data_IF_475909898835
#
_entry.id   IF_475909898835
#
_cell.length_a   1.000
_cell.length_b   1.000
_cell.length_c   1.000
_cell.angle_alpha   90.00
_cell.angle_beta   90.00
_cell.angle_gamma   90.00
#
_symmetry.space_group_name_H-M   'P 1'
#
loop_
_entity.id
_entity.type
_entity.pdbx_description
1 polymer ?
#
# COMPACT_ATOMS: atom_id res chain seq x y z
N UNK A 1 46.15 17.61 21.68
CA UNK A 1 45.24 18.65 21.75
C UNK A 1 45.52 19.96 20.88
N UNK A 2 44.45 20.28 20.24
CA UNK A 2 43.04 19.87 20.03
C UNK A 2 42.55 20.38 18.49
N UNK A 3 41.44 19.84 18.08
CA UNK A 3 41.02 20.08 17.41
C UNK A 3 40.31 20.98 17.49
N UNK A 4 39.59 21.77 15.64
CA UNK A 4 38.47 22.59 15.61
C UNK A 4 38.27 22.62 14.11
N UNK A 5 37.38 22.01 13.26
CA UNK A 5 36.82 21.71 12.37
C UNK A 5 36.28 23.05 12.55
N UNK A 6 35.28 23.99 11.36
CA UNK A 6 33.93 24.27 11.50
C UNK A 6 33.52 23.79 10.48
N UNK A 7 32.85 22.46 10.48
CA UNK A 7 31.91 22.12 9.55
C UNK A 7 30.88 22.76 9.29
N UNK A 8 30.98 23.98 8.59
CA UNK A 8 29.50 25.09 8.92
C UNK A 8 28.31 23.99 7.93
N UNK A 9 27.49 23.75 8.71
CA UNK A 9 25.87 23.02 8.61
C UNK A 9 25.55 24.33 6.97
N UNK A 10 25.78 23.54 5.92
CA UNK A 10 25.16 23.72 4.54
C UNK A 10 23.53 22.95 5.23
N UNK A 11 22.50 24.25 5.28
CA UNK A 11 21.33 23.94 4.79
C UNK A 11 21.04 23.54 3.75
N UNK A 12 20.54 22.22 3.13
CA UNK A 12 20.26 21.78 2.14
C UNK A 12 19.11 23.24 1.16
N UNK A 13 19.43 24.32 0.13
CA UNK A 13 18.68 24.68 0.27
C UNK A 13 17.66 23.84 -0.38
N UNK A 14 16.26 23.94 -0.19
CA UNK A 14 14.90 23.69 -0.49
C UNK A 14 14.90 23.77 -2.06
N UNK A 15 15.33 23.34 -3.10
CA UNK A 15 15.55 22.77 -4.19
C UNK A 15 13.92 23.29 -4.67
N UNK A 16 13.09 24.41 -5.24
CA UNK A 16 11.60 24.78 -5.89
C UNK A 16 11.90 23.63 -6.52
N UNK A 17 10.95 22.43 -6.68
CA UNK A 17 10.80 21.64 -7.26
C UNK A 17 9.67 22.65 -8.19
N UNK A 18 10.19 22.91 -9.41
CA UNK A 18 9.52 22.67 -10.60
C UNK A 18 8.21 22.39 -10.94
N UNK A 19 6.87 23.00 -10.90
CA UNK A 19 5.63 21.90 -10.82
C UNK A 19 5.31 21.91 -12.44
N UNK A 20 5.09 20.20 -12.42
CA UNK A 20 4.64 19.83 -13.61
C UNK A 20 3.90 21.04 -14.75
N UNK A 21 3.95 21.49 -16.06
CA UNK A 21 3.50 22.35 -16.38
C UNK A 21 2.10 22.18 -16.53
N UNK A 22 1.56 20.84 -16.55
CA UNK A 22 0.16 20.47 -16.60
C UNK A 22 -0.70 20.85 -15.11
N UNK A 23 0.45 20.59 -13.87
CA UNK A 23 0.09 21.54 -12.74
C UNK A 23 -0.29 22.62 -12.80
N UNK A 24 0.44 23.70 -12.96
CA UNK A 24 0.88 24.82 -12.64
C UNK A 24 -0.53 25.40 -13.70
N UNK A 25 -0.66 24.61 -15.12
CA UNK A 25 -2.20 25.13 -15.76
C UNK A 25 -3.21 25.12 -14.96
N UNK A 26 -3.52 24.03 -13.62
CA UNK A 26 -4.65 23.52 -13.40
C UNK A 26 -4.95 24.94 -12.37
N UNK A 27 -3.71 24.80 -11.95
CA UNK A 27 -3.55 25.77 -10.18
C UNK A 27 -4.10 27.36 -10.52
N UNK A 28 -3.60 27.65 -12.08
CA UNK A 28 -3.84 29.02 -12.83
C UNK A 28 -5.07 29.51 -13.58
N UNK A 29 -5.79 27.99 -13.86
CA UNK A 29 -6.60 28.03 -14.39
C UNK A 29 -8.08 29.26 -14.64
N UNK A 30 -8.40 29.49 -13.42
CA UNK A 30 -9.04 30.76 -13.34
C UNK A 30 -8.70 32.14 -13.40
N UNK A 31 -7.08 32.04 -13.61
CA UNK A 31 -6.36 33.63 -13.79
C UNK A 31 -5.83 33.36 -15.40
N UNK A 32 -5.81 32.45 -16.12
CA UNK A 32 -5.39 32.34 -17.42
C UNK A 32 -6.57 32.54 -18.33
N UNK A 33 -8.09 32.93 -18.08
CA UNK A 33 -8.95 33.03 -18.71
C UNK A 33 -9.47 31.60 -19.23
N UNK A 34 -9.08 30.72 -19.17
CA UNK A 34 -9.80 28.92 -19.33
C UNK A 34 -10.42 29.00 -18.05
N UNK A 35 -11.62 29.53 -18.24
CA UNK A 35 -12.78 29.59 -16.75
C UNK A 35 -13.08 28.00 -16.21
N UNK A 36 -12.40 27.07 -16.54
CA UNK A 36 -13.01 26.04 -16.65
C UNK A 36 -11.73 24.81 -15.83
N UNK A 37 -11.97 24.40 -14.68
CA UNK A 37 -10.73 23.66 -14.82
C UNK A 37 -10.68 21.51 -15.62
N UNK A 38 -12.23 21.56 -16.14
CA UNK A 38 -12.30 21.03 -16.77
C UNK A 38 -11.53 20.90 -18.14
N UNK A 39 -11.63 21.56 -18.48
CA UNK A 39 -11.14 21.54 -19.50
C UNK A 39 -9.51 21.81 -20.20
N UNK A 40 -8.90 21.88 -18.91
CA UNK A 40 -7.70 22.21 -18.67
C UNK A 40 -7.03 20.32 -18.30
N UNK A 41 -8.15 19.73 -17.62
CA UNK A 41 -7.59 18.45 -17.38
C UNK A 41 -7.54 17.63 -18.72
N UNK A 42 -8.59 17.70 -19.73
CA UNK A 42 -8.77 17.26 -20.57
C UNK A 42 -7.51 17.85 -21.55
N UNK A 43 -7.26 18.98 -21.99
CA UNK A 43 -6.32 19.79 -22.35
C UNK A 43 -4.78 19.31 -21.97
N UNK A 44 -4.73 18.87 -21.09
CA UNK A 44 -3.27 18.26 -20.32
C UNK A 44 -3.09 16.77 -20.21
N UNK A 45 -4.11 16.54 -20.13
CA UNK A 45 -3.95 14.79 -20.05
C UNK A 45 -4.83 13.99 -20.65
N UNK A 46 -5.65 14.41 -21.82
CA UNK A 46 -6.41 13.41 -22.53
C UNK A 46 -5.93 13.22 -23.50
N UNK A 47 -5.37 12.09 -23.88
CA UNK A 47 -4.33 11.36 -24.89
C UNK A 47 -4.71 11.25 -26.47
N UNK A 48 -6.08 11.63 -26.15
CA UNK A 48 -6.53 12.21 -27.50
C UNK A 48 -5.96 12.87 -28.99
N UNK A 49 -5.11 13.61 -28.55
CA UNK A 49 -3.86 14.26 -29.33
C UNK A 49 -2.90 13.28 -29.41
N UNK A 50 -2.41 12.26 -29.13
CA UNK A 50 -1.06 11.33 -29.29
C UNK A 50 -2.16 10.01 -29.73
N UNK A 51 -1.29 9.99 -31.08
CA UNK A 51 -2.42 9.17 -31.99
C UNK A 51 -3.05 8.03 -32.02
N UNK A 52 -2.43 7.56 -30.63
CA UNK A 52 -3.15 6.23 -29.80
C UNK A 52 -4.42 5.61 -29.74
N UNK A 53 -4.91 5.63 -30.75
CA UNK A 53 -6.95 4.99 -30.46
C UNK A 53 -6.78 3.84 -29.64
N UNK A 54 -5.67 3.16 -29.20
CA UNK A 54 -5.33 1.65 -29.14
C UNK A 54 -6.25 1.23 -27.66
N UNK A 55 -6.73 2.37 -26.71
CA UNK A 55 -7.66 2.08 -25.61
C UNK A 55 -9.16 2.56 -25.73
N UNK A 56 -9.46 2.21 -26.52
CA UNK A 56 -11.34 2.85 -26.37
C UNK A 56 -12.02 2.17 -25.30
N UNK A 57 -12.99 2.29 -24.80
CA UNK A 57 -13.51 1.80 -23.52
C UNK A 57 -14.43 0.49 -24.58
N UNK A 58 -15.02 1.13 -25.65
CA UNK A 58 -15.35 -0.14 -26.95
C UNK A 58 -14.72 -1.45 -27.22
N UNK A 59 -13.72 -0.93 -27.20
CA UNK A 59 -12.64 -2.57 -27.10
C UNK A 59 -12.65 -3.49 -25.30
N UNK A 60 -13.31 -2.42 -24.74
CA UNK A 60 -13.26 -3.75 -23.27
C UNK A 60 -14.42 -4.67 -23.22
N UNK A 61 -15.47 -3.81 -23.73
CA UNK A 61 -16.77 -4.64 -24.17
C UNK A 61 -17.01 -4.83 -25.77
N UNK A 62 -17.04 -5.85 -26.39
CA UNK A 62 -17.28 -5.91 -27.61
C UNK A 62 -18.91 -6.19 -27.82
N UNK A 63 -19.49 -6.61 -26.86
CA UNK A 63 -21.10 -6.53 -26.30
C UNK A 63 -22.14 -5.53 -26.32
N UNK A 64 -21.36 -4.16 -26.04
CA UNK A 64 -21.98 -2.77 -25.68
C UNK A 64 -21.64 -2.18 -26.50
N UNK A 65 -22.69 -1.14 -27.09
CA UNK A 65 -21.99 -0.75 -28.31
C UNK A 65 -21.68 0.91 -27.66
N UNK A 66 -21.71 1.06 -26.32
CA UNK A 66 -21.52 2.48 -25.49
C UNK A 66 -19.83 2.47 -24.57
N UNK A 67 -19.66 0.60 -25.15
CA UNK A 67 -18.38 0.25 -24.26
C UNK A 67 -18.80 -0.08 -22.86
N UNK A 68 -17.68 -0.51 -22.15
CA UNK A 68 -17.69 -0.91 -20.99
C UNK A 68 -17.92 -0.09 -19.97
N UNK A 69 -19.10 -0.27 -18.87
CA UNK A 69 -19.69 0.14 -18.18
C UNK A 69 -18.23 0.96 -17.26
N UNK A 70 -17.48 0.51 -16.79
CA UNK A 70 -16.24 0.71 -15.83
C UNK A 70 -15.56 1.94 -16.54
N UNK A 71 -15.29 1.60 -17.97
CA UNK A 71 -14.21 2.18 -19.19
C UNK A 71 -14.96 3.65 -19.35
N UNK A 72 -16.23 3.62 -19.45
CA UNK A 72 -17.31 4.91 -20.21
C UNK A 72 -16.66 6.18 -18.96
N UNK A 73 -15.68 7.11 -20.06
CA UNK A 73 -15.88 8.24 -19.15
C UNK A 73 -17.29 9.05 -18.74
N UNK A 74 -17.67 8.61 -17.64
CA UNK A 74 -19.40 9.09 -17.32
C UNK A 74 -19.02 11.01 -17.07
N UNK A 75 -19.74 11.41 -18.35
CA UNK A 75 -20.23 12.74 -18.24
C UNK A 75 -20.55 13.44 -16.45
N UNK A 76 -19.64 14.64 -15.28
CA UNK A 76 -19.94 15.16 -14.17
C UNK A 76 -21.01 15.75 -14.26
N UNK A 77 -22.26 15.69 -13.43
CA UNK A 77 -23.36 16.67 -13.07
C UNK A 77 -22.87 17.58 -12.92
N UNK A 78 -21.53 18.11 -12.39
CA UNK A 78 -21.35 19.10 -12.16
C UNK A 78 -19.88 19.57 -12.44
N UNK A 79 -20.04 20.27 -13.26
CA UNK A 79 -18.40 20.99 -14.18
C UNK A 79 -16.98 21.44 -13.05
N UNK A 80 -17.09 22.11 -12.54
CA UNK A 80 -15.71 22.72 -11.65
C UNK A 80 -16.42 23.38 -10.60
N UNK A 81 -15.35 23.89 -9.20
CA UNK A 81 -14.97 24.71 -8.55
C UNK A 81 -15.61 26.28 -9.37
N UNK A 82 -14.95 26.56 -10.49
CA UNK A 82 -14.96 27.47 -10.74
C UNK A 82 -15.85 28.09 -11.89
N UNK A 83 -17.12 26.94 -11.87
CA UNK A 83 -18.01 26.87 -12.88
C UNK A 83 -19.20 27.46 -12.21
N UNK A 84 -19.10 26.20 -10.87
CA UNK A 84 -20.47 25.99 -10.08
C UNK A 84 -19.77 26.19 -8.30
N UNK A 85 -19.34 27.38 -8.12
CA UNK A 85 -18.62 27.37 -6.63
C UNK A 85 -19.51 27.01 -5.54
N UNK A 86 -21.14 26.98 -5.60
CA UNK A 86 -21.97 26.71 -4.49
C UNK A 86 -22.09 25.26 -4.55
N UNK A 87 -21.57 24.69 -5.39
CA UNK A 87 -21.34 23.09 -5.54
C UNK A 87 -20.42 22.61 -4.62
N UNK A 88 -19.68 23.04 -4.47
CA UNK A 88 -18.41 22.80 -3.38
C UNK A 88 -18.17 23.18 -2.14
N UNK A 89 -19.14 23.84 -1.74
CA UNK A 89 -18.86 24.73 -0.36
C UNK A 89 -18.83 23.69 0.79
N UNK A 90 -18.76 22.16 0.99
CA UNK A 90 -18.23 21.37 1.74
C UNK A 90 -16.80 21.43 2.09
N UNK A 91 -15.90 21.57 0.88
CA UNK A 91 -14.61 21.47 1.06
C UNK A 91 -13.43 22.23 1.51
N UNK A 92 -14.50 23.55 1.98
CA UNK A 92 -13.48 24.16 3.19
C UNK A 92 -13.66 23.86 4.57
N UNK A 93 -14.16 22.97 4.51
CA UNK A 93 -14.31 21.99 5.95
C UNK A 93 -12.98 21.08 6.14
N UNK A 94 -11.70 21.62 6.60
CA UNK A 94 -10.77 20.91 7.08
C UNK A 94 -11.18 19.49 7.96
N UNK A 95 -10.75 18.30 7.02
CA UNK A 95 -10.95 17.24 7.66
C UNK A 95 -10.60 16.84 9.34
N UNK A 96 -11.55 16.20 10.11
CA UNK A 96 -11.01 16.31 11.69
C UNK A 96 -9.47 15.40 11.45
N UNK A 97 -9.06 16.09 12.14
CA UNK A 97 -7.83 15.03 11.99
C UNK A 97 -7.54 13.28 11.84
N UNK A 98 -7.36 12.64 11.49
CA UNK A 98 -7.32 11.31 11.31
C UNK A 98 -6.65 10.55 12.58
N UNK A 99 -7.29 9.88 13.32
CA UNK A 99 -7.54 8.95 14.45
C UNK A 99 -5.50 8.33 14.19
N UNK A 100 -4.97 8.58 15.20
CA UNK A 100 -3.60 8.57 15.47
C UNK A 100 -3.35 6.55 15.08
N UNK A 101 -3.12 6.12 13.65
CA UNK A 101 -2.42 4.64 13.11
C UNK A 101 -1.65 4.19 14.97
N UNK A 102 -2.04 3.20 15.23
CA UNK A 102 -1.24 2.48 16.12
C UNK A 102 0.87 2.30 15.26
N UNK A 103 1.46 3.06 16.81
CA UNK A 103 2.33 3.24 16.08
C UNK A 103 3.54 1.80 15.78
N UNK A 104 3.23 1.48 14.85
CA UNK A 104 4.31 0.31 14.42
C UNK A 104 5.50 0.17 15.08
N UNK A 105 6.00 -1.15 14.51
CA UNK A 105 6.83 -1.95 15.45
C UNK A 105 8.62 -0.97 14.80
N UNK A 106 9.61 -0.30 15.30
CA UNK A 106 10.81 -0.32 14.57
C UNK A 106 11.50 -1.17 14.79
N UNK A 107 11.27 -1.69 13.54
CA UNK A 107 12.39 -3.17 13.12
C UNK A 107 13.68 -2.43 12.17
N UNK A 108 14.84 -3.91 12.88
CA UNK A 108 15.96 -3.29 12.65
C UNK A 108 16.39 -4.25 11.11
N UNK A 109 17.00 -3.72 10.91
CA UNK A 109 17.63 -4.22 8.88
C UNK A 109 18.25 -5.49 9.27
N UNK A 110 17.74 -6.40 8.56
CA UNK A 110 18.51 -7.50 8.36
C UNK A 110 18.10 -8.11 6.84
N UNK A 111 18.73 -9.30 6.47
CA UNK A 111 19.04 -10.18 5.55
C UNK A 111 17.75 -11.03 5.44
N UNK A 112 17.33 -11.03 4.47
CA UNK A 112 16.22 -12.35 4.02
C UNK A 112 16.64 -13.12 3.89
N UNK A 113 16.56 -14.33 4.40
CA UNK A 113 16.68 -15.94 4.65
C UNK A 113 15.71 -16.66 3.59
N UNK A 114 15.79 -17.81 3.21
CA UNK A 114 15.40 -18.57 2.37
C UNK A 114 13.84 -18.33 3.15
N UNK A 115 13.33 -18.67 3.91
CA UNK A 115 11.96 -18.99 4.67
C UNK A 115 11.04 -17.41 4.31
N UNK A 116 11.80 -16.14 4.39
CA UNK A 116 11.29 -14.93 4.09
C UNK A 116 11.15 -14.87 2.71
N UNK A 117 12.08 -15.33 1.81
CA UNK A 117 12.07 -15.03 0.42
C UNK A 117 11.06 -16.41 0.33
N UNK A 118 10.17 -17.45 0.10
CA UNK A 118 9.09 -18.45 0.21
C UNK A 118 8.10 -17.99 0.53
N UNK A 119 8.01 -16.82 1.63
CA UNK A 119 6.87 -16.68 2.56
C UNK A 119 6.52 -15.30 1.28
N UNK A 120 7.51 -14.58 1.10
CA UNK A 120 6.99 -13.41 -0.26
C UNK A 120 6.34 -14.18 -1.37
N UNK A 121 7.22 -15.29 -1.93
CA UNK A 121 6.83 -15.92 -3.29
C UNK A 121 5.36 -16.54 -2.75
N UNK A 122 5.12 -17.25 -1.65
CA UNK A 122 3.54 -17.49 -1.53
C UNK A 122 2.45 -16.39 -1.20
N UNK A 123 2.79 -15.41 -0.70
CA UNK A 123 2.05 -14.29 -0.31
C UNK A 123 1.76 -13.18 -1.78
N UNK A 124 2.70 -13.28 -2.56
CA UNK A 124 2.88 -13.17 -4.47
C UNK A 124 1.49 -14.15 -4.99
N UNK A 125 1.68 -14.63 -4.99
CA UNK A 125 0.82 -16.60 -5.42
C UNK A 125 -0.54 -16.20 -5.27
N UNK A 126 -0.42 -15.97 -3.50
CA UNK A 126 -2.00 -15.95 -3.44
C UNK A 126 -2.44 -14.74 -3.60
N UNK A 127 -2.02 -13.48 -3.63
CA UNK A 127 -2.47 -11.88 -3.69
C UNK A 127 -2.97 -12.21 -5.51
N UNK A 128 -2.42 -13.11 -6.59
CA UNK A 128 -2.86 -12.59 -7.88
C UNK A 128 -3.68 -13.33 -8.04
N UNK A 129 -3.93 -14.98 -7.03
CA UNK A 129 -5.04 -15.91 -7.55
C UNK A 129 -6.29 -15.39 -6.80
N UNK A 130 -6.37 -14.73 -5.78
CA UNK A 130 -7.24 -13.37 -5.45
C UNK A 130 -7.62 -12.81 -5.87
N UNK A 131 -6.86 -11.97 -6.92
CA UNK A 131 -7.40 -10.59 -8.06
C UNK A 131 -8.10 -11.74 -9.07
N UNK A 132 -7.42 -12.68 -9.58
CA UNK A 132 -7.88 -13.22 -10.16
C UNK A 132 -9.22 -13.70 -10.35
N UNK A 133 -9.79 -14.60 -8.90
CA UNK A 133 -11.02 -14.54 -8.53
C UNK A 133 -11.89 -13.81 -8.46
N UNK A 134 -11.29 -12.70 -8.08
CA UNK A 134 -12.80 -11.83 -8.00
C UNK A 134 -12.70 -10.25 -9.32
N UNK A 135 -12.01 -10.58 -9.80
CA UNK A 135 -11.93 -9.76 -11.20
C UNK A 135 -11.61 -10.17 -12.53
N UNK A 136 -10.96 -11.08 -12.28
CA UNK A 136 -10.78 -12.19 -13.66
C UNK A 136 -9.22 -11.64 -14.12
N UNK A 137 -8.75 -12.53 -14.65
CA UNK A 137 -7.03 -12.68 -15.10
C UNK A 137 -6.22 -11.33 -15.92
N UNK A 138 -7.50 -10.75 -17.00
CA UNK A 138 -7.93 -9.12 -17.29
C UNK A 138 -7.00 -8.14 -16.52
N UNK A 139 -8.07 -8.42 -15.34
CA UNK A 139 -7.41 -7.34 -14.41
C UNK A 139 -5.73 -7.38 -14.02
N UNK A 140 -5.70 -8.97 -13.53
CA UNK A 140 -4.36 -8.82 -13.00
C UNK A 140 -3.10 -8.32 -14.18
N UNK A 141 -3.52 -8.70 -15.32
CA UNK A 141 -2.68 -7.77 -16.87
C UNK A 141 -2.92 -6.71 -16.66
N UNK A 142 -3.53 -6.15 -16.88
CA UNK A 142 -3.95 -4.47 -17.16
C UNK A 142 -3.52 -3.61 -15.56
N UNK A 143 -3.85 -4.42 -14.45
CA UNK A 143 -3.46 -3.57 -13.14
C UNK A 143 -2.02 -4.27 -11.77
N UNK A 144 -2.07 -5.11 -12.58
CA UNK A 144 -1.69 -5.96 -11.35
C UNK A 144 -2.26 -6.40 -9.89
N UNK A 145 -1.84 -7.29 -9.29
CA UNK A 145 -2.02 -7.75 -8.60
C UNK A 145 -2.19 -7.15 -6.54
N UNK A 146 -2.03 -6.20 -7.30
CA UNK A 146 -1.65 -4.93 -6.25
C UNK A 146 -3.08 -4.64 -5.35
N UNK A 147 -4.68 -4.84 -6.44
CA UNK A 147 -5.93 -4.50 -5.64
C UNK A 147 -6.02 -4.84 -4.14
N UNK A 148 -5.71 -6.10 -3.67
CA UNK A 148 -5.69 -7.12 -2.39
C UNK A 148 -4.72 -6.80 -1.81
N UNK A 149 -4.00 -6.69 -1.68
CA UNK A 149 -2.91 -6.45 -1.05
C UNK A 149 -1.55 -5.88 -1.54
N UNK A 150 -0.82 -4.84 -1.10
CA UNK A 150 0.14 -3.55 -2.34
C UNK A 150 1.55 -4.19 -1.56
N UNK A 151 2.29 -4.62 -3.04
CA UNK A 151 3.68 -4.79 -2.59
C UNK A 151 4.58 -4.23 -0.95
N UNK A 152 4.19 -3.01 -0.75
CA UNK A 152 5.02 -2.53 0.25
C UNK A 152 4.02 -3.12 1.64
N UNK A 153 2.97 -3.78 1.55
CA UNK A 153 2.30 -3.91 2.83
C UNK A 153 2.86 -6.08 2.27
N UNK A 154 3.16 -6.41 1.90
CA UNK A 154 3.75 -7.91 1.78
C UNK A 154 5.11 -7.78 2.41
N UNK A 155 5.89 -6.60 2.15
CA UNK A 155 7.53 -6.33 2.63
C UNK A 155 7.24 -6.25 4.45
N UNK A 156 6.15 -5.36 4.54
CA UNK A 156 5.57 -5.34 5.91
C UNK A 156 5.37 -6.44 6.88
N UNK A 157 4.88 -7.15 6.10
CA UNK A 157 4.29 -8.57 6.85
C UNK A 157 5.57 -8.93 7.29
N UNK A 158 6.38 -9.80 5.87
CA UNK A 158 7.39 -10.36 5.76
C UNK A 158 8.53 -9.69 6.78
N UNK A 159 8.83 -8.15 7.17
CA UNK A 159 9.57 -7.87 8.27
C UNK A 159 9.23 -8.13 9.58
N UNK A 160 7.49 -8.21 9.87
CA UNK A 160 7.00 -8.24 11.22
C UNK A 160 7.05 -9.68 11.58
N UNK A 161 7.17 -10.64 10.78
CA UNK A 161 7.19 -11.66 11.09
C UNK A 161 8.78 -12.41 11.23
N UNK A 162 9.84 -12.09 9.89
CA UNK A 162 11.22 -11.83 10.57
C UNK A 162 11.46 -12.07 12.48
N UNK A 163 10.56 -10.05 12.79
CA UNK A 163 10.77 -10.16 13.54
C UNK A 163 10.10 -10.43 15.06
N UNK A 164 9.42 -11.70 14.57
CA UNK A 164 8.27 -12.42 15.42
C UNK A 164 7.35 -11.82 16.13
N UNK A 165 6.50 -10.63 15.19
CA UNK A 165 5.83 -10.11 15.85
C UNK A 165 4.12 -10.35 15.24
N UNK A 166 4.10 -10.86 14.21
CA UNK A 166 2.86 -11.15 13.53
C UNK A 166 2.44 -12.28 13.91
N UNK A 167 1.33 -12.73 14.90
CA UNK A 167 1.39 -14.00 15.12
C UNK A 167 -0.27 -14.29 15.34
N UNK A 168 -1.05 -12.88 15.19
CA UNK A 168 -2.85 -13.24 15.14
C UNK A 168 -3.24 -11.95 14.31
N UNK A 169 -4.22 -11.90 14.46
CA UNK A 169 -5.25 -11.00 13.13
C UNK A 169 -4.97 -9.62 14.26
N UNK A 170 -4.76 -9.56 14.81
CA UNK A 170 -4.95 -8.17 15.57
C UNK A 170 -3.51 -7.79 15.53
N UNK A 171 -2.41 -8.86 15.86
CA UNK A 171 -0.85 -8.34 15.07
C UNK A 171 -0.84 -7.57 14.03
N UNK A 172 -1.40 -8.62 12.48
CA UNK A 172 -1.82 -7.94 11.47
C UNK A 172 -2.13 -6.81 11.07
N UNK A 173 -3.10 -6.43 11.40
CA UNK A 173 -3.80 -4.85 11.88
C UNK A 173 -2.97 -3.93 12.43
N UNK A 174 -2.18 -4.61 13.76
CA UNK A 174 -1.32 -3.52 14.10
C UNK A 174 -0.23 -3.55 13.60
N UNK A 175 0.70 -4.37 12.97
CA UNK A 175 1.62 -3.65 12.22
C UNK A 175 1.22 -2.84 11.09
N UNK A 176 0.23 -3.50 10.24
CA UNK A 176 -0.02 -3.69 8.84
C UNK A 176 -0.50 -1.94 8.60
N UNK A 177 -1.77 -1.88 9.51
CA UNK A 177 -2.73 -1.07 9.25
C UNK A 177 -4.04 -1.48 7.82
N UNK A 178 -3.45 -2.79 7.28
CA UNK A 178 -4.05 -3.19 6.30
C UNK A 178 -5.79 -3.69 6.43
N UNK A 179 -6.72 -2.26 5.62
CA UNK A 179 -8.11 -2.57 5.86
C UNK A 179 -8.38 -4.01 5.34
N UNK A 180 -7.71 -4.56 4.63
CA UNK A 180 -8.37 -6.23 4.15
C UNK A 180 -8.17 -7.18 4.92
N UNK A 181 -7.09 -7.13 6.59
CA UNK A 181 -7.22 -8.11 7.39
C UNK A 181 -8.59 -8.51 8.08
N UNK A 182 -9.52 -7.91 7.85
CA UNK A 182 -11.19 -8.79 8.45
C UNK A 182 -11.21 -9.79 7.23
N UNK A 183 -11.01 -8.97 5.98
CA UNK A 183 -11.57 -10.69 5.03
C UNK A 183 -10.65 -11.53 4.92
N UNK A 184 -9.30 -10.95 4.82
CA UNK A 184 -8.33 -12.13 4.14
C UNK A 184 -7.07 -12.52 5.30
N UNK A 185 -7.30 -11.70 6.39
CA UNK A 185 -6.17 -11.60 7.91
C UNK A 185 -5.99 -13.43 8.42
N UNK A 186 -6.85 -14.13 8.35
CA UNK A 186 -6.95 -15.53 8.57
C UNK A 186 -6.11 -16.31 7.60
N UNK A 187 -6.41 -16.11 6.29
CA UNK A 187 -5.97 -16.71 5.32
C UNK A 187 -4.23 -16.22 4.92
N UNK A 188 -4.12 -15.09 5.16
CA UNK A 188 -2.89 -14.75 5.19
C UNK A 188 -1.97 -14.92 6.30
N UNK A 189 -2.56 -15.16 7.30
CA UNK A 189 -1.80 -16.19 8.73
C UNK A 189 -1.62 -17.32 8.45
N UNK A 190 -2.85 -18.32 7.29
CA UNK A 190 -2.56 -19.38 7.46
C UNK A 190 -1.44 -20.00 6.45
N UNK A 191 -0.77 -18.70 5.55
CA UNK A 191 0.17 -18.89 4.61
C UNK A 191 1.15 -18.83 5.59
N UNK A 192 1.42 -17.83 6.37
CA UNK A 192 2.54 -17.55 7.20
C UNK A 192 2.86 -18.60 8.36
N UNK A 193 1.75 -19.45 9.36
CA UNK A 193 2.36 -20.11 9.74
C UNK A 193 2.75 -21.84 9.09
N UNK A 194 2.19 -21.87 8.08
CA UNK A 194 2.49 -22.81 6.90
C UNK A 194 4.13 -22.89 6.62
N UNK A 195 4.54 -21.92 6.34
CA UNK A 195 6.24 -21.40 6.09
C UNK A 195 7.04 -21.30 7.28
N UNK A 196 6.40 -20.51 8.17
CA UNK A 196 7.34 -20.02 9.22
C UNK A 196 6.48 -20.53 10.48
N UNK A 197 6.47 -21.32 10.64
CA UNK A 197 5.74 -22.75 12.17
C UNK A 197 6.57 -22.43 13.21
N UNK A 198 5.47 -21.16 14.65
CA UNK A 198 6.23 -21.26 15.39
C UNK A 198 7.59 -22.37 16.20
N UNK A 199 8.24 -21.96 16.47
CA UNK A 199 8.66 -22.93 18.23
C UNK A 199 7.76 -22.29 19.14
N UNK A 200 7.11 -22.96 19.35
CA UNK A 200 6.44 -23.44 20.73
C UNK A 200 7.21 -23.46 21.82
N UNK A 201 8.12 -22.27 22.26
CA UNK A 201 8.45 -22.09 23.53
C UNK A 201 7.48 -22.46 24.64
N UNK A 202 7.58 -23.82 24.74
CA UNK A 202 6.78 -24.58 25.80
C UNK A 202 8.50 -25.55 26.78
N UNK A 203 8.37 -24.59 27.83
CA UNK A 203 9.47 -25.08 28.74
C UNK A 203 9.28 -26.73 28.75
N UNK A 204 10.04 -27.15 27.41
CA UNK A 204 10.57 -28.82 28.43
C UNK A 204 11.65 -28.23 29.24
N UNK A 205 11.52 -28.00 30.41
CA UNK A 205 12.09 -28.30 31.42
C UNK A 205 12.05 -30.21 31.79
N UNK A 206 12.85 -30.35 30.79
CA UNK A 206 13.76 -32.21 31.31
C UNK A 206 13.66 -31.80 32.77
N UNK A 207 12.72 -32.23 33.65
CA UNK A 207 13.15 -32.31 34.89
C UNK A 207 14.21 -34.26 35.00
N UNK A 208 14.83 -33.77 34.88
CA UNK A 208 16.06 -34.64 35.58
C UNK A 208 15.57 -35.10 37.01
N UNK A 209 15.44 -36.36 37.09
CA UNK A 209 15.02 -36.98 38.45
C UNK A 209 16.08 -36.65 39.19
N UNK A 210 15.66 -35.91 40.17
CA UNK A 210 16.55 -35.59 41.85
C UNK A 210 16.73 -36.99 42.60
N UNK A 211 17.91 -37.36 41.78
CA UNK A 211 18.59 -38.48 42.74
C UNK A 211 19.00 -37.84 43.76
N UNK A 212 18.56 -38.18 45.00
CA UNK A 212 19.26 -37.63 46.29
C UNK A 212 20.18 -38.68 46.77
N UNK A 213 21.76 -37.92 46.51
CA UNK A 213 22.79 -38.37 47.17
C UNK A 213 22.57 -37.98 48.55
N UNK A 214 23.16 -39.09 49.43
CA UNK A 214 23.66 -39.43 50.34
C UNK A 214 22.84 -39.62 51.40
N UNK A 215 22.90 -40.99 52.28
CA UNK A 215 22.87 -41.24 53.43
C UNK A 215 24.06 -42.31 53.30
N UNK A 216 25.23 -42.16 53.68
CA UNK A 216 26.58 -42.80 53.69
C UNK A 216 26.98 -42.24 55.30
N UNK A 217 26.76 -43.77 55.77
CA UNK A 217 27.78 -43.78 57.45
C UNK A 217 26.80 -43.62 59.00
N UNK A 218 27.08 -43.88 59.55
CA UNK A 218 28.71 -44.84 59.71
C UNK A 218 28.07 -46.38 59.92
#
# INVERSE_FOLDING_TARGET
MLASGSSGHRGLKKQRKELDPAMDCLIIAGSQGVMCQQVMIVTCFDNSNTGNKEYSHVACDPDCSDGCVWCVPTKPHVCCDLHNPSAFIFVDVLPPSPPRNPAHSHLSKYSMETRELALCDALEDWREGKVIVKLGVAHVNDYGPGFILLSPMIDHIIDSVHHLKLWTINDLWRETCWSGVGLYGAEVLAIVHQIIPQLHDGPLLMRMPIVPHAALQP
#
